data_IF_870299527477
#
_entry.id   IF_870299527477
#
_cell.length_a   1.000
_cell.length_b   1.000
_cell.length_c   1.000
_cell.angle_alpha   90.00
_cell.angle_beta   90.00
_cell.angle_gamma   90.00
#
_symmetry.space_group_name_H-M   'P 1'
#
loop_
_entity.id
_entity.type
_entity.pdbx_description
1 polymer ?
#
# COMPACT_ATOMS: atom_id res chain seq x y z
N UNK A 1 30.11 1.65 -1.17
CA UNK A 1 29.57 0.07 -0.55
C UNK A 1 28.33 0.66 -0.75
N UNK A 2 27.05 0.00 -1.52
CA UNK A 2 26.05 0.24 -1.54
C UNK A 2 25.22 -0.22 -0.77
N UNK A 3 24.35 0.05 0.23
CA UNK A 3 23.06 -0.75 1.05
C UNK A 3 22.05 -1.55 0.05
N UNK A 4 21.97 -2.53 0.19
CA UNK A 4 21.59 -3.86 -0.63
C UNK A 4 20.19 -3.82 0.12
N UNK A 5 18.97 -2.84 -0.36
CA UNK A 5 17.67 -3.28 -0.33
C UNK A 5 16.92 -4.16 -0.25
N UNK A 6 17.33 -5.16 0.48
CA UNK A 6 16.49 -6.59 0.04
C UNK A 6 16.04 -7.19 1.77
N UNK A 7 14.91 -6.69 2.16
CA UNK A 7 13.72 -7.07 2.99
C UNK A 7 12.74 -6.38 3.14
N UNK A 8 11.31 -6.30 2.46
CA UNK A 8 10.42 -5.40 2.72
C UNK A 8 9.89 -5.82 4.08
N UNK A 9 9.82 -5.26 5.05
CA UNK A 9 9.37 -4.95 6.42
C UNK A 9 9.05 -6.48 6.49
N UNK A 10 9.32 -7.34 7.84
CA UNK A 10 9.32 -8.58 8.42
C UNK A 10 8.07 -7.70 9.27
N UNK A 11 6.77 -8.33 8.61
CA UNK A 11 5.99 -8.34 9.38
C UNK A 11 5.48 -8.94 10.77
N UNK A 12 6.13 -8.52 11.73
CA UNK A 12 6.22 -8.54 13.57
C UNK A 12 5.02 -8.11 13.11
N UNK A 13 3.73 -9.00 13.01
CA UNK A 13 2.57 -9.06 13.87
C UNK A 13 2.78 -8.57 15.12
N UNK A 14 2.23 -7.36 15.46
CA UNK A 14 2.40 -6.13 16.27
C UNK A 14 1.98 -6.84 17.53
N UNK A 15 2.48 -7.29 18.86
CA UNK A 15 2.52 -7.59 19.69
C UNK A 15 1.70 -6.57 20.36
N UNK A 16 1.88 -5.50 19.80
CA UNK A 16 1.05 -4.32 20.71
C UNK A 16 -0.46 -3.74 20.25
N UNK A 17 -0.95 -4.03 21.33
CA UNK A 17 -2.67 -4.03 21.38
C UNK A 17 -3.16 -3.33 20.35
N UNK A 18 -4.28 -3.46 20.02
CA UNK A 18 -5.19 -2.40 19.02
C UNK A 18 -5.39 -1.40 19.12
N UNK A 19 -5.76 -1.00 20.72
CA UNK A 19 -6.31 0.69 20.56
C UNK A 19 -5.18 1.35 20.54
N UNK A 20 -3.65 0.76 21.11
CA UNK A 20 -2.44 1.64 20.51
C UNK A 20 -1.85 1.99 19.42
N UNK A 21 -2.17 0.63 18.37
CA UNK A 21 -2.20 0.96 16.99
C UNK A 21 -3.02 2.28 16.48
N UNK A 22 -4.26 1.98 17.18
CA UNK A 22 -5.31 3.31 16.41
C UNK A 22 -4.66 4.42 16.72
N UNK A 23 -4.48 4.60 18.24
CA UNK A 23 -3.86 5.98 18.92
C UNK A 23 -2.59 6.38 18.15
N UNK A 24 -1.84 5.57 17.44
CA UNK A 24 -0.45 5.86 16.63
C UNK A 24 -0.65 6.49 15.48
N UNK A 25 -1.86 5.80 14.53
CA UNK A 25 -2.17 6.28 13.40
C UNK A 25 -2.97 7.42 13.36
N UNK A 26 -3.65 7.73 14.64
CA UNK A 26 -4.47 9.06 14.77
C UNK A 26 -3.57 9.93 15.11
N UNK A 27 -2.24 10.18 15.25
CA UNK A 27 -1.56 10.91 16.18
C UNK A 27 -0.99 11.23 14.33
N UNK A 28 -0.28 10.12 13.81
CA UNK A 28 0.64 10.03 12.30
C UNK A 28 -0.79 10.87 11.44
N UNK A 29 -1.48 10.88 11.54
CA UNK A 29 -2.73 11.09 10.68
C UNK A 29 -2.79 12.87 10.87
N UNK A 30 -2.84 12.91 12.17
CA UNK A 30 -2.71 14.75 12.92
C UNK A 30 -1.95 15.24 12.46
N UNK A 31 -0.31 14.40 12.80
CA UNK A 31 0.93 15.66 12.00
C UNK A 31 1.03 15.25 10.24
N UNK A 32 0.09 14.82 9.38
CA UNK A 32 0.21 14.84 8.34
C UNK A 32 -0.43 15.85 7.98
N UNK A 33 -2.06 16.02 8.62
CA UNK A 33 -2.84 17.43 8.43
C UNK A 33 -1.95 18.62 8.62
N UNK A 34 -1.37 18.74 9.28
CA UNK A 34 -0.43 19.81 10.18
C UNK A 34 0.60 20.31 8.48
N UNK A 35 1.12 18.88 8.49
CA UNK A 35 2.34 19.29 8.19
C UNK A 35 1.82 20.42 6.48
N UNK A 36 3.08 21.69 6.36
CA UNK A 36 2.63 22.38 5.30
C UNK A 36 2.76 21.83 3.80
N UNK A 37 1.35 22.11 2.77
CA UNK A 37 1.71 21.38 1.58
C UNK A 37 2.53 22.13 0.71
N UNK A 38 3.40 23.37 1.11
CA UNK A 38 4.40 24.14 0.39
C UNK A 38 5.65 23.45 0.67
N UNK A 39 5.86 22.98 1.48
CA UNK A 39 7.03 22.15 1.74
C UNK A 39 7.27 20.99 1.30
N UNK A 40 6.07 20.23 0.88
CA UNK A 40 5.92 19.08 0.28
C UNK A 40 6.15 19.81 -1.72
N UNK A 41 5.71 20.65 -1.73
CA UNK A 41 5.56 21.28 -3.14
C UNK A 41 7.27 21.65 -3.61
N UNK A 42 7.77 21.90 -2.45
CA UNK A 42 9.22 22.31 -2.42
C UNK A 42 10.06 21.04 -3.47
N UNK A 43 9.79 19.98 -2.17
CA UNK A 43 10.31 19.08 -2.67
C UNK A 43 9.62 18.63 -3.82
N UNK A 44 8.85 18.41 -4.26
CA UNK A 44 8.29 17.87 -5.65
C UNK A 44 8.91 18.71 -6.87
N UNK A 45 9.21 19.83 -6.60
CA UNK A 45 9.69 20.93 -7.24
C UNK A 45 11.78 20.74 -7.61
N UNK A 46 11.96 20.20 -6.73
CA UNK A 46 13.49 19.70 -6.33
C UNK A 46 13.53 18.70 -6.97
N UNK A 47 12.56 17.48 -6.85
CA UNK A 47 13.06 16.60 -7.33
C UNK A 47 12.35 15.83 -9.15
N UNK A 48 11.77 16.80 -9.17
CA UNK A 48 11.08 17.35 -11.15
C UNK A 48 10.93 16.09 -11.20
N UNK A 49 9.98 15.10 -10.93
CA UNK A 49 10.03 13.62 -11.55
C UNK A 49 8.59 13.57 -12.87
N UNK A 50 9.17 13.01 -14.03
CA UNK A 50 8.23 12.96 -15.26
C UNK A 50 8.04 11.57 -15.67
N UNK A 51 6.90 10.98 -15.63
CA UNK A 51 6.79 9.66 -15.93
C UNK A 51 7.20 9.23 -17.58
N UNK A 52 7.91 8.48 -18.29
CA UNK A 52 8.24 8.46 -19.55
C UNK A 52 7.76 6.99 -19.63
N UNK A 53 6.56 6.84 -19.38
CA UNK A 53 5.96 5.72 -19.49
C UNK A 53 7.01 4.03 -19.45
N UNK A 54 8.10 4.55 -18.78
CA UNK A 54 8.82 3.12 -18.84
C UNK A 54 9.10 1.65 -18.49
N UNK A 55 7.44 1.80 -17.80
CA UNK A 55 6.94 0.64 -16.91
C UNK A 55 7.53 0.18 -15.80
N UNK A 56 8.64 0.12 -15.55
CA UNK A 56 9.57 0.38 -14.29
C UNK A 56 8.81 -0.26 -13.15
N UNK A 57 7.82 1.47 -12.48
CA UNK A 57 7.23 1.44 -11.69
C UNK A 57 5.82 0.44 -11.98
N UNK A 58 5.91 0.16 -12.09
CA UNK A 58 4.72 -0.87 -13.29
C UNK A 58 4.86 -2.75 -12.71
N UNK A 59 5.82 -2.78 -11.85
CA UNK A 59 6.26 -3.99 -11.58
C UNK A 59 6.57 -4.19 -9.96
N UNK A 60 5.63 -5.75 -10.14
CA UNK A 60 6.16 -6.14 -8.17
C UNK A 60 7.88 -6.06 -8.16
N UNK A 61 8.37 -6.61 -8.93
CA UNK A 61 9.94 -6.53 -9.22
C UNK A 61 10.42 -5.02 -8.20
N UNK A 62 9.95 -4.01 -8.75
CA UNK A 62 10.37 -3.08 -8.72
C UNK A 62 10.20 -2.36 -7.35
N UNK A 63 8.35 -2.19 -7.04
CA UNK A 63 7.89 -1.44 -6.49
C UNK A 63 6.98 -2.32 -5.34
N UNK A 64 7.33 -3.69 -5.44
CA UNK A 64 6.48 -4.32 -4.36
C UNK A 64 5.24 -4.72 -4.72
N UNK A 65 4.09 -4.16 -4.22
CA UNK A 65 2.85 -3.99 -3.81
C UNK A 65 2.08 -2.98 -4.36
N UNK A 66 1.30 -2.89 -5.13
CA UNK A 66 0.21 -1.91 -5.45
C UNK A 66 -1.19 -1.43 -4.82
N UNK A 67 -0.97 -0.83 -3.35
CA UNK A 67 -2.34 -0.97 -2.80
C UNK A 67 -3.28 0.18 -2.99
N UNK A 68 -4.45 -0.35 -2.84
CA UNK A 68 -5.56 0.75 -3.76
C UNK A 68 -6.60 0.93 -1.86
N UNK A 69 -6.61 2.22 -2.52
CA UNK A 69 -8.06 2.96 -1.56
C UNK A 69 -9.07 2.47 -1.92
N UNK A 70 -10.40 2.64 -1.03
CA UNK A 70 -11.28 2.03 -1.52
C UNK A 70 -12.28 2.28 -2.75
N UNK A 71 -11.92 3.92 -2.45
CA UNK A 71 -12.27 4.19 -3.94
C UNK A 71 -11.88 4.16 -4.94
N UNK A 72 -10.56 3.53 -5.55
CA UNK A 72 -9.71 2.67 -6.38
C UNK A 72 -10.14 1.33 -6.56
N UNK A 73 -10.83 0.49 -5.53
CA UNK A 73 -10.95 -0.83 -5.65
C UNK A 73 -12.28 -0.50 -6.14
N UNK A 74 -13.33 0.38 -5.93
CA UNK A 74 -14.87 0.54 -6.65
C UNK A 74 -14.42 0.88 -8.12
N UNK A 75 -13.27 1.71 -8.68
CA UNK A 75 -12.52 2.08 -10.07
C UNK A 75 -12.71 0.59 -10.98
N UNK A 76 -11.70 -0.27 -10.38
CA UNK A 76 -11.28 -1.54 -10.42
C UNK A 76 -12.10 -2.64 -10.81
N UNK A 77 -12.89 -2.69 -9.68
CA UNK A 77 -14.44 -3.35 -9.38
C UNK A 77 -15.39 -3.31 -11.08
N UNK A 78 -15.57 -2.10 -11.77
CA UNK A 78 -16.15 -1.68 -12.29
C UNK A 78 -15.50 -1.68 -14.07
N UNK A 79 -13.77 -1.95 -14.05
CA UNK A 79 -13.18 -2.07 -15.05
C UNK A 79 -13.16 -3.73 -15.15
N UNK A 80 -12.40 -4.25 -14.04
CA UNK A 80 -11.96 -5.90 -14.13
C UNK A 80 -11.54 -6.09 -12.80
N UNK A 81 -12.98 -6.72 -12.09
CA UNK A 81 -12.56 -7.32 -10.76
C UNK A 81 -11.68 -8.47 -11.19
N UNK A 82 -10.96 -8.82 -11.80
CA UNK A 82 -10.09 -10.15 -11.56
C UNK A 82 -8.45 -8.92 -11.12
N UNK A 83 -8.71 -8.15 -11.66
CA UNK A 83 -7.57 -6.84 -11.56
C UNK A 83 -7.06 -6.88 -9.81
N UNK A 84 -8.27 -7.38 -8.71
CA UNK A 84 -8.04 -7.32 -7.18
C UNK A 84 -7.24 -8.40 -6.72
N UNK A 85 -6.49 -8.40 -5.73
CA UNK A 85 -6.28 -9.57 -5.02
C UNK A 85 -6.38 -8.93 -3.32
N UNK A 86 -6.50 -9.80 -2.66
CA UNK A 86 -6.34 -9.50 -1.09
C UNK A 86 -5.12 -8.61 -0.60
N UNK A 87 -4.94 -7.63 -0.03
CA UNK A 87 -3.65 -7.15 0.40
C UNK A 87 -2.61 -7.57 0.72
N UNK A 88 -1.24 -7.44 0.95
CA UNK A 88 -0.24 -9.04 1.11
C UNK A 88 -0.04 -8.89 2.81
N UNK A 89 0.35 -9.79 3.04
CA UNK A 89 0.90 -9.25 4.76
C UNK A 89 -0.55 -9.20 5.77
N UNK A 90 -1.15 -10.44 5.79
CA UNK A 90 -2.23 -10.41 6.70
C UNK A 90 -1.51 -9.46 8.37
N UNK A 91 -2.66 -8.38 8.62
CA UNK A 91 -2.67 -7.89 9.97
C UNK A 91 -2.94 -9.44 10.94
N UNK A 92 -4.21 -10.29 11.17
CA UNK A 92 -4.45 -10.71 11.46
C UNK A 92 -4.83 -12.43 11.18
N UNK A 93 -5.26 -13.29 11.73
CA UNK A 93 -5.46 -14.36 11.86
C UNK A 93 -6.12 -15.11 12.86
N UNK A 94 -7.06 -15.92 12.44
CA UNK A 94 -7.91 -16.40 13.70
C UNK A 94 -7.72 -17.67 14.17
N UNK A 95 -8.26 -17.86 15.45
CA UNK A 95 -8.12 -19.15 16.03
C UNK A 95 -8.51 -20.34 14.71
N UNK A 96 -9.49 -20.14 13.85
CA UNK A 96 -9.49 -20.56 12.81
C UNK A 96 -9.19 -20.95 11.75
N UNK A 97 -7.84 -19.66 11.67
CA UNK A 97 -7.48 -19.95 10.75
C UNK A 97 -7.35 -19.24 9.38
N UNK A 98 -8.39 -17.98 9.83
CA UNK A 98 -8.78 -17.02 8.53
C UNK A 98 -8.11 -16.22 8.91
N UNK A 99 -7.37 -15.78 7.79
CA UNK A 99 -6.64 -14.04 7.87
C UNK A 99 -7.96 -13.23 7.88
N UNK A 100 -6.81 -12.12 8.18
CA UNK A 100 -7.60 -10.51 7.94
C UNK A 100 -6.77 -9.55 7.47
N UNK A 101 -7.36 -8.84 6.29
CA UNK A 101 -6.42 -7.61 5.49
C UNK A 101 -7.30 -6.41 5.59
N UNK A 102 -6.44 -5.26 5.69
CA UNK A 102 -6.89 -3.99 5.02
C UNK A 102 -6.71 -4.00 3.51
N UNK A 103 -8.36 -4.17 3.03
CA UNK A 103 -8.17 -3.34 1.76
C UNK A 103 -7.75 -4.65 0.43
N UNK A 104 -7.42 -4.05 -0.55
CA UNK A 104 -6.96 -4.66 -1.48
C UNK A 104 -5.94 -4.11 -2.49
N UNK A 105 -4.86 -5.06 -3.01
CA UNK A 105 -3.68 -4.64 -3.88
C UNK A 105 -4.20 -4.76 -5.54
N UNK A 106 -3.25 -4.62 -6.22
CA UNK A 106 -3.70 -4.74 -8.18
C UNK A 106 -2.66 -6.06 -7.99
N UNK A 107 -3.35 -6.86 -8.42
CA UNK A 107 -2.89 -8.28 -9.01
C UNK A 107 -2.10 -7.94 -9.94
N UNK A 108 -0.72 -8.37 -9.57
CA UNK A 108 0.50 -8.61 -10.75
C UNK A 108 0.17 -9.89 -11.87
N UNK A 109 0.58 -9.55 -12.89
CA UNK A 109 0.77 -10.67 -13.75
C UNK A 109 1.89 -12.05 -13.16
N UNK A 110 1.66 -13.07 -13.24
CA UNK A 110 2.37 -14.22 -13.52
C UNK A 110 3.90 -14.30 -14.28
N UNK A 111 4.41 -13.32 -14.74
CA UNK A 111 5.63 -13.16 -15.27
C UNK A 111 6.76 -12.87 -14.58
N UNK A 112 7.96 -13.20 -15.10
CA UNK A 112 9.58 -13.05 -14.25
C UNK A 112 9.66 -11.56 -13.44
N UNK A 113 8.75 -10.04 -14.08
CA UNK A 113 9.03 -8.63 -13.48
C UNK A 113 7.86 -9.02 -12.05
N UNK A 114 6.70 -10.15 -11.97
CA UNK A 114 5.30 -9.49 -11.54
C UNK A 114 4.40 -8.31 -12.15
N UNK A 115 4.20 -7.93 -13.77
CA UNK A 115 4.06 -6.60 -14.20
C UNK A 115 2.44 -6.61 -13.80
N UNK A 116 2.13 -5.46 -13.74
CA UNK A 116 0.55 -4.83 -13.03
C UNK A 116 -0.13 -5.21 -14.10
N UNK A 117 -1.53 -5.89 -13.75
CA UNK A 117 -2.17 -6.41 -14.30
C UNK A 117 -3.28 -5.44 -15.35
N UNK A 118 -2.96 -4.28 -15.39
CA UNK A 118 -3.40 -3.48 -16.27
C UNK A 118 -2.04 -2.60 -17.09
N UNK A 119 -0.88 -3.45 -17.16
CA UNK A 119 -0.04 -3.11 -18.37
C UNK A 119 -0.15 -4.47 -19.38
N UNK A 120 0.11 -3.79 -20.57
CA UNK A 120 -0.92 -4.06 -21.70
C UNK A 120 0.53 -4.18 -22.83
N UNK A 121 1.59 -4.64 -23.42
CA UNK A 121 2.21 -4.12 -24.67
C UNK A 121 2.71 -3.07 -24.18
N UNK A 122 3.74 -3.16 -23.12
CA UNK A 122 4.14 -2.00 -22.62
C UNK A 122 3.72 -0.52 -22.01
N UNK A 123 2.02 -0.78 -21.91
CA UNK A 123 1.40 0.60 -22.07
C UNK A 123 0.39 0.12 -20.60
N UNK A 124 0.44 1.50 -20.10
CA UNK A 124 -0.64 1.03 -18.82
C UNK A 124 -1.85 1.35 -19.46
N UNK A 125 -2.96 0.16 -19.52
CA UNK A 125 -4.71 0.31 -19.72
C UNK A 125 -5.09 1.79 -19.50
N UNK A 126 -4.81 1.64 -17.95
CA UNK A 126 -6.07 2.74 -17.38
C UNK A 126 -5.13 4.37 -17.45
N UNK A 127 -4.04 4.47 -18.11
CA UNK A 127 -3.19 5.86 -17.93
C UNK A 127 -4.15 7.01 -17.71
N UNK A 128 -4.97 7.17 -18.75
CA UNK A 128 -5.79 8.35 -18.38
C UNK A 128 -6.81 8.34 -16.74
N UNK A 129 -6.94 6.97 -16.26
CA UNK A 129 -7.01 6.62 -15.26
C UNK A 129 -6.47 6.10 -14.29
N UNK A 130 -5.79 6.75 -14.05
CA UNK A 130 -4.54 5.86 -12.66
C UNK A 130 -4.50 6.09 -11.76
N UNK A 131 -5.11 4.75 -11.14
CA UNK A 131 -5.10 5.37 -9.67
C UNK A 131 -4.32 5.93 -8.74
N UNK A 132 -4.98 6.49 -7.34
CA UNK A 132 -4.27 7.56 -6.59
C UNK A 132 -2.66 7.27 -6.15
N UNK A 133 -2.47 5.52 -5.99
CA UNK A 133 -1.44 5.84 -5.92
C UNK A 133 0.12 5.52 -6.67
N UNK A 134 -0.72 5.43 -8.37
CA UNK A 134 -0.09 5.57 -9.52
C UNK A 134 -0.15 7.09 -9.52
N UNK A 135 -1.08 7.83 -9.23
CA UNK A 135 -1.15 9.34 -9.99
C UNK A 135 0.20 10.11 -9.03
N UNK A 136 0.11 9.78 -7.98
CA UNK A 136 1.50 10.63 -6.90
C UNK A 136 2.57 9.88 -7.27
N UNK A 137 2.72 8.58 -7.56
CA UNK A 137 4.09 8.18 -7.74
C UNK A 137 5.26 9.39 -8.15
N UNK A 138 6.43 9.27 -7.78
CA UNK A 138 6.62 8.79 -7.13
C UNK A 138 6.60 9.26 -5.31
N UNK A 139 5.80 10.55 -4.83
CA UNK A 139 5.70 11.26 -3.89
C UNK A 139 5.27 10.35 -3.08
N UNK A 140 5.39 8.98 -2.57
CA UNK A 140 5.13 8.71 -1.46
C UNK A 140 5.72 9.09 0.05
N UNK A 141 5.24 9.36 0.77
CA UNK A 141 5.78 10.00 2.58
C UNK A 141 6.02 8.71 2.95
N UNK A 142 7.52 9.00 2.98
CA UNK A 142 8.23 8.18 4.34
C UNK A 142 8.04 8.83 5.53
N UNK A 143 7.86 8.38 6.74
CA UNK A 143 7.95 8.47 7.81
C UNK A 143 9.12 8.32 9.06
N UNK A 144 9.50 8.67 8.59
CA UNK A 144 11.12 8.38 9.60
C UNK A 144 11.75 9.66 10.02
N UNK A 145 12.34 9.13 11.23
CA UNK A 145 12.93 10.02 11.98
C UNK A 145 14.30 10.89 11.41
N UNK A 146 14.81 11.57 11.69
CA UNK A 146 16.09 12.56 11.20
C UNK A 146 16.74 12.16 12.34
N UNK A 147 17.69 12.60 11.65
CA UNK A 147 18.82 11.83 13.13
C UNK A 147 18.94 12.75 14.92
N UNK A 148 17.99 13.46 14.90
CA UNK A 148 17.43 14.10 16.32
C UNK A 148 16.40 13.78 16.65
N UNK A 149 16.02 12.62 15.70
CA UNK A 149 14.80 11.82 16.11
C UNK A 149 13.05 12.91 16.12
N UNK A 150 13.36 13.89 15.10
CA UNK A 150 11.90 14.21 14.62
C UNK A 150 11.53 13.79 13.13
N UNK A 151 10.49 13.26 12.99
CA UNK A 151 9.45 12.72 12.14
C UNK A 151 9.63 14.06 11.04
N UNK A 152 10.42 13.74 9.78
CA UNK A 152 10.25 14.75 8.42
C UNK A 152 9.55 13.44 7.34
N UNK A 153 8.67 14.44 6.63
CA UNK A 153 7.80 13.79 5.53
C UNK A 153 8.59 14.45 4.31
N UNK A 154 9.37 12.95 3.68
CA UNK A 154 10.46 12.71 2.77
C UNK A 154 9.69 12.01 1.70
N UNK A 155 9.82 12.54 0.51
CA UNK A 155 9.48 11.66 -0.71
C UNK A 155 10.27 10.60 -0.68
N UNK A 156 9.67 8.99 -1.36
CA UNK A 156 10.29 8.28 -1.85
C UNK A 156 10.10 7.08 -2.56
N UNK A 157 10.46 6.87 -3.22
CA UNK A 157 10.24 5.76 -4.16
C UNK A 157 11.17 5.88 -5.17
N UNK A 158 12.19 4.73 -5.65
CA UNK A 158 12.80 4.37 -7.23
C UNK A 158 13.31 6.00 -7.26
N UNK A 159 14.27 6.58 -6.35
CA UNK A 159 14.46 8.43 -7.18
C UNK A 159 15.82 7.94 -8.02
N UNK A 160 16.10 8.67 -9.45
CA UNK A 160 16.60 8.62 -9.83
C UNK A 160 17.15 6.84 -10.73
N UNK A 161 16.06 5.74 -10.81
CA UNK A 161 16.39 4.80 -11.12
C UNK A 161 15.47 4.57 -12.21
N UNK A 162 14.51 5.70 -12.46
CA UNK A 162 13.50 5.14 -14.11
C UNK A 162 12.60 6.52 -13.73
N UNK A 163 12.34 6.89 -15.07
CA UNK A 163 11.73 8.19 -15.80
C UNK A 163 12.98 9.34 -15.92
N UNK A 164 12.35 10.78 -15.91
CA UNK A 164 13.04 11.70 -15.78
C UNK A 164 13.20 12.35 -14.61
N UNK A 165 14.34 12.77 -13.88
CA UNK A 165 13.94 14.04 -12.69
C UNK A 165 14.55 15.17 -13.05
N UNK A 166 15.13 16.22 -12.20
CA UNK A 166 15.30 17.54 -12.08
C UNK A 166 14.20 18.19 -13.78
N UNK A 167 13.01 17.81 -14.02
CA UNK A 167 12.37 18.52 -14.96
C UNK A 167 11.39 19.97 -14.15
N UNK A 168 11.85 21.19 -14.79
CA UNK A 168 10.82 21.99 -14.33
C UNK A 168 9.63 21.94 -14.11
N UNK A 169 8.99 21.90 -13.30
CA UNK A 169 7.53 21.69 -12.94
C UNK A 169 7.26 23.21 -12.52
N UNK A 170 5.75 23.36 -12.94
CA UNK A 170 5.11 24.85 -12.59
C UNK A 170 4.99 24.59 -11.19
N UNK A 171 4.83 25.73 -10.24
CA UNK A 171 4.40 25.65 -8.90
C UNK A 171 3.67 25.44 -8.72
N UNK A 172 2.22 25.85 -9.43
CA UNK A 172 0.73 25.09 -9.45
C UNK A 172 0.88 24.12 -9.24
N UNK A 173 0.85 23.12 -10.45
CA UNK A 173 1.20 21.43 -10.92
C UNK A 173 2.14 21.08 -9.61
N UNK A 174 3.11 21.57 -9.04
CA UNK A 174 3.75 21.43 -7.52
C UNK A 174 2.94 21.32 -5.94
N UNK A 175 2.13 22.36 -6.38
CA UNK A 175 0.93 22.25 -5.02
C UNK A 175 -0.17 21.25 -5.15
N UNK A 176 -0.75 21.10 -6.76
CA UNK A 176 -1.91 20.51 -6.95
C UNK A 176 -0.75 18.73 -6.28
N UNK A 177 0.07 18.78 -6.80
CA UNK A 177 0.73 17.21 -6.40
C UNK A 177 0.80 16.80 -5.24
N UNK A 178 1.21 18.06 -4.38
CA UNK A 178 1.25 17.75 -2.88
C UNK A 178 0.05 17.78 -2.08
N UNK A 179 -1.03 18.53 -3.27
CA UNK A 179 -2.43 18.02 -2.35
C UNK A 179 -2.95 16.64 -2.31
N UNK A 180 -2.82 16.14 -3.82
CA UNK A 180 -2.76 14.88 -3.75
C UNK A 180 -2.34 13.77 -3.41
N UNK A 181 -1.11 13.99 -3.17
CA UNK A 181 0.09 13.20 -2.22
C UNK A 181 -0.77 13.43 -0.48
N UNK A 182 -0.95 14.13 -0.24
CA UNK A 182 -1.76 14.50 1.49
C UNK A 182 -3.40 13.85 1.45
N UNK A 183 -3.96 14.15 0.54
CA UNK A 183 -5.02 13.13 0.30
C UNK A 183 -5.21 11.59 0.23
N UNK A 184 -4.45 11.21 -0.58
CA UNK A 184 -3.96 9.74 -0.60
C UNK A 184 -3.68 9.48 0.76
N UNK A 185 -2.73 10.30 1.33
CA UNK A 185 -1.93 9.47 2.35
C UNK A 185 -2.92 9.59 3.96
N UNK A 186 -3.76 10.66 3.64
CA UNK A 186 -4.85 10.94 4.70
C UNK A 186 -5.93 9.82 4.85
N UNK A 187 -6.38 9.40 3.34
CA UNK A 187 -7.23 8.51 3.43
C UNK A 187 -6.99 6.88 3.05
N UNK A 188 -5.30 6.80 3.37
CA UNK A 188 -4.50 5.63 3.20
C UNK A 188 -4.79 5.25 5.25
N UNK A 189 -4.35 6.41 6.22
CA UNK A 189 -4.34 6.30 7.10
C UNK A 189 -6.04 6.26 7.84
N UNK A 190 -6.72 6.90 7.36
CA UNK A 190 -8.17 6.72 7.59
C UNK A 190 -8.51 5.42 7.17
N UNK A 191 -8.38 5.02 6.25
CA UNK A 191 -8.98 2.97 5.91
C UNK A 191 -8.08 2.49 7.10
N UNK A 192 -6.80 2.22 6.97
CA UNK A 192 -6.54 1.74 8.29
C UNK A 192 -6.67 1.51 9.82
N UNK A 193 -6.86 2.86 10.34
CA UNK A 193 -7.51 3.51 11.54
C UNK A 193 -8.94 2.68 11.47
N UNK A 194 -9.89 2.85 10.13
CA UNK A 194 -11.11 2.07 10.29
C UNK A 194 -11.35 1.10 10.44
N UNK A 195 -9.96 -0.04 9.66
CA UNK A 195 -10.25 -1.27 9.66
C UNK A 195 -9.57 -2.21 10.82
N UNK A 196 -8.83 -1.38 11.54
CA UNK A 196 -8.48 -1.90 13.39
C UNK A 196 -9.35 -1.68 14.08
N UNK A 197 -10.49 -0.37 13.63
CA UNK A 197 -11.95 -0.40 14.98
C UNK A 197 -12.71 -1.59 14.14
N UNK A 198 -12.89 -1.66 13.12
CA UNK A 198 -14.31 -2.39 12.54
C UNK A 198 -13.13 -4.28 13.49
N UNK A 199 -11.93 -4.39 13.24
CA UNK A 199 -11.50 -5.69 14.13
C UNK A 199 -11.98 -5.85 15.37
N UNK A 200 -11.40 -4.69 16.22
CA UNK A 200 -11.72 -4.73 17.36
C UNK A 200 -13.01 -5.35 17.80
N UNK A 201 -13.75 -4.65 17.28
CA UNK A 201 -15.10 -4.74 17.48
C UNK A 201 -15.58 -6.02 17.04
N UNK A 202 -15.44 -6.57 15.62
CA UNK A 202 -15.74 -7.54 15.15
C UNK A 202 -15.33 -9.10 15.67
N UNK A 203 -13.62 -9.25 16.26
CA UNK A 203 -13.63 -10.05 17.22
C UNK A 203 -13.93 -10.19 18.47
N UNK A 204 -14.21 -9.00 18.97
CA UNK A 204 -14.87 -9.32 20.68
C UNK A 204 -16.61 -9.26 20.21
N UNK A 205 -17.47 -9.30 19.15
CA UNK A 205 -18.58 -9.80 18.79
C UNK A 205 -18.51 -11.08 18.66
N UNK A 206 -17.65 -11.94 17.63
CA UNK A 206 -17.66 -13.26 17.49
C UNK A 206 -16.81 -14.27 18.15
N UNK A 207 -16.46 -13.78 19.46
CA UNK A 207 -15.25 -14.19 20.09
C UNK A 207 -14.22 -15.32 19.07
N UNK A 208 -13.74 -13.91 18.63
CA UNK A 208 -12.06 -14.68 18.11
C UNK A 208 -11.05 -13.58 18.68
N UNK A 209 -10.30 -14.13 18.09
CA UNK A 209 -8.41 -13.66 18.81
C UNK A 209 -7.70 -13.81 17.64
N UNK A 210 -6.67 -13.42 17.55
CA UNK A 210 -4.87 -13.70 16.58
C UNK A 210 -4.74 -14.50 17.58
N UNK A 211 -4.00 -15.73 16.92
CA UNK A 211 -3.33 -16.92 17.17
C UNK A 211 -2.12 -16.51 16.49
N UNK A 212 -1.06 -16.10 17.32
CA UNK A 212 0.49 -16.26 16.05
C UNK A 212 1.05 -17.74 15.43
N UNK A 213 0.77 -18.63 16.23
CA UNK A 213 1.06 -20.29 15.86
C UNK A 213 0.19 -20.73 14.34
N UNK A 214 -0.90 -19.98 14.49
CA UNK A 214 -2.01 -20.40 13.58
C UNK A 214 -1.70 -19.71 12.58
N UNK A 215 -1.19 -18.13 12.61
CA UNK A 215 -0.80 -17.16 11.49
C UNK A 215 0.16 -17.95 10.61
N UNK A 216 1.37 -18.06 11.24
CA UNK A 216 2.59 -18.69 11.03
C UNK A 216 2.57 -20.04 10.17
N UNK A 217 1.58 -20.60 10.94
CA UNK A 217 1.19 -22.24 9.93
C UNK A 217 0.46 -21.83 8.66
N UNK A 218 -0.42 -20.85 8.73
CA UNK A 218 -1.41 -20.68 7.28
C UNK A 218 -0.56 -19.82 6.23
N UNK A 219 0.64 -18.84 7.06
CA UNK A 219 1.06 -18.17 6.41
C UNK A 219 2.62 -19.73 5.44
N UNK A 220 2.71 -20.96 6.17
CA UNK A 220 3.60 -21.57 5.18
C UNK A 220 2.83 -22.22 4.36
N UNK A 221 1.52 -22.61 4.65
CA UNK A 221 0.46 -23.02 3.33
C UNK A 221 0.62 -22.05 2.41
N UNK A 222 0.09 -20.98 2.73
CA UNK A 222 0.11 -19.73 1.95
C UNK A 222 1.38 -19.48 0.81
N UNK A 223 2.36 -19.83 1.58
CA UNK A 223 3.94 -19.66 0.94
C UNK A 223 3.71 -20.91 -0.30
N UNK A 224 3.51 -21.88 0.27
CA UNK A 224 3.37 -23.15 -0.59
C UNK A 224 2.59 -23.38 -1.72
N UNK A 225 1.59 -22.39 -2.17
CA UNK A 225 0.76 -22.39 -3.28
C UNK A 225 -1.01 -22.52 -2.60
N UNK A 226 -0.60 -23.05 -1.19
CA UNK A 226 -1.99 -23.87 -0.54
C UNK A 226 -3.16 -22.54 -0.42
N UNK A 227 -4.37 -23.18 -0.48
CA UNK A 227 -5.53 -21.82 -0.56
C UNK A 227 -5.83 -21.43 1.01
N UNK A 228 -5.60 -20.25 1.20
CA UNK A 228 -6.15 -19.90 2.60
C UNK A 228 -7.38 -19.27 2.34
N UNK A 229 -8.50 -18.91 3.65
CA UNK A 229 -9.55 -17.70 3.25
C UNK A 229 -9.04 -16.32 4.04
N UNK A 230 -9.08 -15.37 3.42
CA UNK A 230 -9.18 -14.02 3.94
C UNK A 230 -10.39 -13.56 3.55
N UNK A 231 -10.14 -12.66 4.78
CA UNK A 231 -11.18 -11.38 4.86
C UNK A 231 -10.56 -10.51 4.55
N UNK A 232 -11.17 -9.70 3.74
CA UNK A 232 -10.73 -8.61 3.07
C UNK A 232 -11.31 -7.10 3.23
N UNK A 233 -11.08 -6.55 4.11
CA UNK A 233 -11.75 -5.31 4.82
C UNK A 233 -11.98 -4.09 4.07
N UNK A 234 -13.38 -3.73 3.12
CA UNK A 234 -13.28 -2.85 2.21
C UNK A 234 -14.80 -2.17 2.19
N UNK A 235 -14.79 -0.87 2.13
CA UNK A 235 -15.85 0.07 2.11
C UNK A 235 -16.83 -0.45 3.69
N UNK A 236 -16.22 -0.34 4.60
CA UNK A 236 -16.53 -1.06 6.17
C UNK A 236 -17.09 -2.29 5.80
N UNK A 237 -16.80 -3.08 5.29
CA UNK A 237 -17.58 -4.61 5.12
C UNK A 237 -15.98 -5.62 5.07
N UNK A 238 -16.40 -6.89 5.56
CA UNK A 238 -15.24 -7.89 5.31
C UNK A 238 -16.23 -8.54 4.31
N UNK A 239 -14.92 -8.71 3.09
CA UNK A 239 -15.36 -9.25 2.04
C UNK A 239 -14.58 -10.87 2.21
N UNK A 240 -15.48 -11.80 1.75
CA UNK A 240 -14.61 -13.13 1.96
C UNK A 240 -13.96 -13.47 0.76
N UNK A 241 -12.80 -14.24 0.50
CA UNK A 241 -11.84 -14.35 -0.57
C UNK A 241 -10.77 -15.88 0.03
N UNK A 242 -11.14 -16.99 -1.09
CA UNK A 242 -10.29 -17.88 -1.11
C UNK A 242 -9.12 -17.38 -1.91
N UNK A 243 -7.87 -17.19 -1.24
CA UNK A 243 -6.70 -16.37 -1.86
C UNK A 243 -5.33 -17.84 -2.12
N UNK A 244 -5.10 -17.94 -3.11
CA UNK A 244 -3.34 -18.48 -3.24
C UNK A 244 -2.66 -17.80 -3.91
N UNK A 245 -1.56 -17.46 -2.93
CA UNK A 245 -0.47 -16.54 -3.20
C UNK A 245 0.02 -17.27 -4.66
N UNK A 246 0.51 -16.49 -5.82
CA UNK A 246 1.03 -16.93 -7.23
C UNK A 246 2.46 -17.47 -6.32
N UNK A 247 2.82 -18.29 -6.69
CA UNK A 247 4.66 -18.87 -6.74
C UNK A 247 5.20 -17.45 -6.87
N UNK A 248 6.14 -16.84 -6.22
CA UNK A 248 6.84 -16.35 -7.04
C UNK A 248 8.31 -17.02 -7.56
N UNK A 249 8.19 -16.87 -9.06
CA UNK A 249 9.01 -17.61 -9.65
C UNK A 249 10.72 -17.55 -8.91
N UNK A 250 11.32 -18.99 -8.46
CA UNK A 250 12.46 -19.57 -8.06
C UNK A 250 13.51 -18.94 -9.21
#
# INVERSE_FOLDING_TARGET
MQPSYTSGPVVVVSLVPIPYRIAALVQERNRLLDYPVERLAGVIREVGFRCTSCTQCCTRAFNGHVFLLDSDVRVVKTIDPAALEPAPDPEFCDQNGTFYVSGYALRARSDASGSCWFLEGGRCRVYGRRFSICRIYPYMLHREPDETGNVDWRQVAGLGRHGEYHRDIPPDDCLEFARETKEYENAFLSQEISFLEFIWDYFAEHRLRHVQKVYDDRMRRLKNGEPVTVMVYCDGQLEKQRYTAQTAFS
#
